data_IF_135867032103
#
_entry.id   IF_135867032103
#
_cell.length_a   1.000
_cell.length_b   1.000
_cell.length_c   1.000
_cell.angle_alpha   90.00
_cell.angle_beta   90.00
_cell.angle_gamma   90.00
#
_symmetry.space_group_name_H-M   'P 1'
#
loop_
_entity.id
_entity.type
_entity.pdbx_description
1 polymer ?
#
# COMPACT_ATOMS: atom_id res chain seq x y z
N UNK A 1 26.62 18.58 -25.09
CA UNK A 1 25.23 17.89 -24.52
C UNK A 1 26.67 17.27 -23.53
N UNK A 2 25.82 16.67 -22.95
CA UNK A 2 25.87 15.87 -20.72
C UNK A 2 26.10 16.71 -19.77
N UNK A 3 24.05 16.54 -19.47
CA UNK A 3 23.93 17.38 -18.03
C UNK A 3 22.94 16.30 -17.75
N UNK A 4 22.71 14.79 -18.12
CA UNK A 4 21.84 14.11 -17.78
C UNK A 4 22.75 12.86 -16.57
N UNK A 5 24.26 12.79 -16.15
CA UNK A 5 24.52 11.43 -15.42
C UNK A 5 24.42 11.86 -14.13
N UNK A 6 24.83 13.08 -13.81
CA UNK A 6 25.64 13.44 -12.27
C UNK A 6 24.31 13.36 -11.21
N UNK A 7 23.32 13.89 -11.67
CA UNK A 7 21.86 14.00 -10.81
C UNK A 7 21.50 12.45 -10.61
N UNK A 8 21.47 11.82 -11.81
CA UNK A 8 21.19 10.18 -11.54
C UNK A 8 21.99 9.61 -10.89
N UNK A 9 22.99 9.38 -10.48
CA UNK A 9 24.12 9.02 -10.07
C UNK A 9 23.91 9.27 -8.43
N UNK A 10 23.69 10.26 -7.99
CA UNK A 10 23.47 11.37 -6.73
C UNK A 10 21.96 10.71 -6.29
N UNK A 11 20.98 10.49 -7.22
CA UNK A 11 19.91 10.31 -6.65
C UNK A 11 19.66 8.71 -6.58
N UNK A 12 20.81 7.72 -6.97
CA UNK A 12 20.44 6.43 -6.87
C UNK A 12 21.28 5.85 -5.32
N UNK A 13 22.55 7.13 -5.26
CA UNK A 13 23.35 7.07 -3.79
C UNK A 13 22.38 7.35 -2.31
N UNK A 14 21.69 8.32 -2.86
CA UNK A 14 21.14 8.87 -1.90
C UNK A 14 19.38 7.99 -1.26
N UNK A 15 19.20 7.19 -2.52
CA UNK A 15 18.16 6.05 -2.27
C UNK A 15 18.74 4.48 -1.59
N UNK A 16 20.29 4.28 -2.48
CA UNK A 16 20.89 2.94 -1.81
C UNK A 16 20.98 3.68 -0.29
N UNK A 17 21.38 4.32 -0.01
CA UNK A 17 21.51 5.38 1.55
C UNK A 17 20.51 5.30 2.03
N UNK A 18 19.18 5.49 1.94
CA UNK A 18 18.27 5.50 3.36
C UNK A 18 17.94 4.07 3.05
N UNK A 19 18.40 3.34 2.10
CA UNK A 19 17.51 1.71 2.33
C UNK A 19 18.82 1.27 3.34
N UNK A 20 19.71 1.79 3.75
CA UNK A 20 20.80 0.91 4.10
C UNK A 20 20.74 1.38 6.04
N UNK A 21 19.75 2.63 6.52
CA UNK A 21 20.23 3.45 7.40
C UNK A 21 19.47 2.59 8.76
N UNK A 22 19.04 1.48 8.29
CA UNK A 22 18.51 0.23 9.44
C UNK A 22 18.00 -1.10 8.59
N UNK A 23 18.94 -2.07 8.75
CA UNK A 23 18.34 -3.26 8.10
C UNK A 23 16.79 -3.65 9.18
N UNK A 24 16.52 -4.52 7.59
CA UNK A 24 14.87 -5.20 7.78
C UNK A 24 15.58 -6.35 8.37
N UNK A 25 14.70 -6.71 9.26
CA UNK A 25 15.04 -8.16 10.13
C UNK A 25 14.17 -9.19 9.32
N UNK A 26 14.56 -10.04 8.37
CA UNK A 26 13.74 -11.37 7.87
C UNK A 26 13.87 -12.64 9.26
N UNK A 27 12.44 -12.27 9.78
CA UNK A 27 12.27 -13.55 10.94
C UNK A 27 11.97 -14.71 10.33
N UNK A 28 12.50 -14.88 9.07
CA UNK A 28 12.40 -16.27 8.65
C UNK A 28 11.26 -16.92 8.00
N UNK A 29 11.55 -18.06 6.97
CA UNK A 29 10.46 -18.46 6.21
C UNK A 29 8.96 -18.91 7.40
N UNK A 30 9.16 -19.63 8.35
CA UNK A 30 8.20 -20.16 9.27
C UNK A 30 7.73 -19.15 10.01
N UNK A 31 8.25 -18.05 10.34
CA UNK A 31 7.43 -16.83 10.82
C UNK A 31 6.80 -16.41 9.82
N UNK A 32 7.16 -15.49 8.36
CA UNK A 32 6.69 -15.57 7.24
C UNK A 32 5.31 -16.18 6.78
N UNK A 33 5.44 -17.77 6.77
CA UNK A 33 4.21 -18.39 6.33
C UNK A 33 2.91 -18.12 7.46
N UNK A 34 3.68 -17.81 8.56
CA UNK A 34 2.17 -18.41 9.52
C UNK A 34 1.46 -16.62 9.85
N UNK A 35 2.32 -15.67 9.37
CA UNK A 35 1.85 -14.54 9.49
C UNK A 35 0.78 -14.30 7.88
N UNK A 36 1.24 -14.81 7.18
CA UNK A 36 0.62 -14.74 5.61
C UNK A 36 -0.27 -15.70 6.09
N UNK A 37 -0.60 -16.71 6.65
CA UNK A 37 -1.54 -17.28 6.89
C UNK A 37 -2.92 -16.80 8.08
N UNK A 38 -2.25 -15.75 8.75
CA UNK A 38 -3.26 -15.62 9.29
C UNK A 38 -3.69 -14.12 8.96
N UNK A 39 -2.97 -13.57 7.99
CA UNK A 39 -3.54 -12.46 7.42
C UNK A 39 -4.28 -12.87 6.33
N UNK A 40 -4.32 -14.09 5.73
CA UNK A 40 -5.23 -14.89 4.92
C UNK A 40 -6.49 -15.17 5.54
N UNK A 41 -5.99 -15.82 6.39
CA UNK A 41 -7.58 -16.02 7.49
C UNK A 41 -8.26 -14.96 8.05
N UNK A 42 -7.71 -13.68 8.27
CA UNK A 42 -8.43 -12.13 8.87
C UNK A 42 -8.98 -11.80 7.56
N UNK A 43 -8.50 -11.28 6.11
CA UNK A 43 -9.33 -11.21 5.41
C UNK A 43 -10.49 -11.35 4.22
N UNK A 44 -11.13 -11.17 4.31
CA UNK A 44 -12.12 -11.47 3.60
C UNK A 44 -12.65 -11.66 1.94
N UNK A 45 -13.22 -12.49 1.52
CA UNK A 45 -13.00 -13.63 0.27
C UNK A 45 -13.01 -12.51 -0.64
N UNK A 46 -13.92 -11.48 -1.02
CA UNK A 46 -13.83 -10.42 -1.94
C UNK A 46 -13.09 -9.25 -1.52
N UNK A 47 -12.53 -8.38 -2.20
CA UNK A 47 -11.88 -7.40 -1.81
C UNK A 47 -11.76 -6.18 -2.51
N UNK A 48 -12.40 -5.06 -2.57
CA UNK A 48 -12.02 -3.89 -3.52
C UNK A 48 -10.93 -3.01 -3.08
N UNK A 49 -9.76 -2.81 -3.96
CA UNK A 49 -8.64 -2.01 -3.05
C UNK A 49 -8.62 -1.15 -4.18
N UNK A 50 -8.88 0.74 -3.25
CA UNK A 50 -9.12 1.20 -3.31
C UNK A 50 -7.90 2.36 -3.08
N UNK A 51 -6.80 2.35 -4.63
CA UNK A 51 -5.81 3.46 -4.06
C UNK A 51 -6.79 5.29 -4.51
N UNK A 52 -5.89 6.39 -4.28
CA UNK A 52 -5.69 7.67 -3.30
C UNK A 52 -5.44 7.93 -5.04
N UNK A 53 -5.30 7.68 -6.16
CA UNK A 53 -5.08 8.67 -7.28
C UNK A 53 -6.22 9.68 -7.23
N UNK A 54 -5.73 10.83 -7.71
CA UNK A 54 -6.83 11.80 -8.19
C UNK A 54 -7.73 11.91 -9.33
N UNK A 55 -7.35 11.01 -10.15
CA UNK A 55 -8.15 10.54 -11.40
C UNK A 55 -9.17 9.43 -10.83
N UNK A 56 -9.55 8.77 -9.71
CA UNK A 56 -10.50 8.37 -9.20
C UNK A 56 -11.62 9.29 -9.21
N UNK A 57 -11.61 10.22 -9.14
CA UNK A 57 -13.01 11.23 -8.40
C UNK A 57 -13.20 11.57 -9.90
N UNK A 58 -13.14 11.59 -11.17
CA UNK A 58 -13.15 11.48 -12.52
C UNK A 58 -14.37 10.61 -13.16
N UNK A 59 -14.46 9.22 -11.97
CA UNK A 59 -15.39 8.21 -12.09
C UNK A 59 -16.52 8.27 -11.33
N UNK A 60 -17.28 7.45 -11.14
CA UNK A 60 -18.61 7.07 -10.52
C UNK A 60 -18.66 5.85 -9.85
N UNK A 61 -16.96 5.40 -9.59
CA UNK A 61 -17.28 3.56 -9.04
C UNK A 61 -17.77 3.56 -7.88
N UNK A 62 -18.27 4.46 -6.95
CA UNK A 62 -18.65 4.09 -5.87
C UNK A 62 -19.52 3.27 -5.25
N UNK A 63 -20.52 2.54 -5.92
CA UNK A 63 -21.20 1.66 -5.71
C UNK A 63 -20.78 0.77 -6.42
N UNK A 64 -20.20 0.38 -7.27
CA UNK A 64 -18.68 -1.07 -7.54
C UNK A 64 -18.11 -1.23 -6.33
N UNK A 65 -17.73 -0.17 -5.81
CA UNK A 65 -16.67 -0.13 -4.58
C UNK A 65 -16.95 -0.96 -3.34
N UNK A 66 -18.42 -0.48 -2.91
CA UNK A 66 -18.62 -0.96 -1.99
C UNK A 66 -18.96 -2.27 -2.07
N UNK A 67 -19.38 -2.81 -2.86
CA UNK A 67 -19.75 -4.46 -3.37
C UNK A 67 -19.05 -5.45 -2.71
N UNK A 68 -17.67 -4.67 -2.09
CA UNK A 68 -16.83 -5.98 -1.51
C UNK A 68 -16.46 -5.13 -0.41
N UNK A 69 -15.55 -6.20 0.49
CA UNK A 69 -14.70 -5.19 1.57
C UNK A 69 -13.44 -4.43 1.31
N UNK A 70 -12.99 -3.11 1.85
CA UNK A 70 -12.06 -2.44 1.14
C UNK A 70 -11.24 -2.38 1.99
N UNK A 71 -10.16 -2.44 1.10
CA UNK A 71 -8.74 -2.07 1.52
C UNK A 71 -8.32 -0.40 1.28
N UNK A 72 -7.81 0.63 1.93
CA UNK A 72 -8.01 1.86 1.74
C UNK A 72 -6.29 2.16 2.23
N UNK A 73 -5.59 3.35 1.97
CA UNK A 73 -4.49 3.27 2.53
C UNK A 73 -3.75 4.70 2.28
N UNK A 74 -3.26 4.59 3.65
CA UNK A 74 -2.68 5.88 4.52
C UNK A 74 -4.19 6.93 4.91
N UNK A 75 -3.79 8.49 4.73
CA UNK A 75 -5.19 9.02 5.59
C UNK A 75 -6.32 8.80 4.35
N UNK A 76 -6.84 8.45 3.32
CA UNK A 76 -8.03 8.11 2.46
C UNK A 76 -9.15 8.51 2.95
N UNK A 77 -9.49 9.83 3.41
CA UNK A 77 -10.85 10.28 3.96
C UNK A 77 -11.84 10.23 2.69
N UNK A 78 -12.75 9.21 2.72
CA UNK A 78 -13.92 9.98 1.65
C UNK A 78 -14.27 11.24 1.32
N UNK A 79 -13.98 11.93 0.87
CA UNK A 79 -14.63 13.13 0.20
C UNK A 79 -15.38 13.16 -0.89
N UNK A 80 -15.96 12.23 -1.96
CA UNK A 80 -17.17 12.03 -2.85
C UNK A 80 -17.42 10.58 -2.77
N UNK A 81 -18.50 9.92 -2.29
CA UNK A 81 -18.81 8.83 -1.95
C UNK A 81 -19.21 8.25 -2.86
N UNK A 82 -19.98 9.12 -4.33
CA UNK A 82 -20.24 8.66 -5.64
C UNK A 82 -18.92 8.05 -6.47
N UNK A 83 -17.34 8.65 -6.48
CA UNK A 83 -16.39 8.10 -7.01
C UNK A 83 -15.78 7.03 -6.00
N UNK A 84 -15.76 7.42 -4.81
CA UNK A 84 -14.74 6.68 -4.07
C UNK A 84 -15.58 5.85 -3.05
N UNK A 85 -16.86 5.48 -2.79
CA UNK A 85 -17.44 4.50 -2.17
C UNK A 85 -17.52 4.55 -0.74
N UNK A 86 -18.24 4.39 -0.28
CA UNK A 86 -18.25 4.67 1.48
C UNK A 86 -17.90 3.74 2.44
N UNK A 87 -17.45 2.70 2.09
CA UNK A 87 -17.15 1.28 2.70
C UNK A 87 -15.84 1.33 2.97
N UNK A 88 -15.71 0.76 4.45
CA UNK A 88 -13.75 1.48 4.94
C UNK A 88 -13.79 -0.08 6.16
N UNK A 89 -13.18 -0.80 5.76
CA UNK A 89 -13.30 -2.10 5.73
C UNK A 89 -11.83 -2.25 6.83
N UNK A 90 -10.70 -2.38 5.79
CA UNK A 90 -9.44 -2.44 6.04
C UNK A 90 -8.80 -1.08 5.88
N UNK A 91 -7.63 -0.33 6.72
CA UNK A 91 -6.61 0.36 6.70
C UNK A 91 -5.47 -0.45 6.26
N UNK A 92 -4.46 -0.36 5.12
CA UNK A 92 -3.34 -0.22 5.25
C UNK A 92 -2.37 1.00 5.56
N UNK A 93 -1.51 0.81 6.16
CA UNK A 93 -0.27 1.81 6.33
C UNK A 93 0.23 1.54 7.19
N UNK A 94 1.84 2.28 6.77
CA UNK A 94 2.64 2.47 7.93
C UNK A 94 2.88 4.09 8.34
N UNK A 95 2.10 4.99 7.89
CA UNK A 95 2.57 6.52 7.83
C UNK A 95 2.06 6.79 9.28
N UNK A 96 2.83 7.49 10.02
CA UNK A 96 3.07 7.83 11.21
C UNK A 96 2.38 8.97 11.75
N UNK A 97 1.67 9.81 10.41
CA UNK A 97 0.41 11.17 10.55
C UNK A 97 -0.54 10.11 10.39
N UNK A 98 -1.09 9.35 9.93
CA UNK A 98 -1.88 8.60 9.52
C UNK A 98 -2.54 7.73 11.27
N UNK A 99 -1.17 7.39 11.56
CA UNK A 99 -1.19 6.69 12.76
C UNK A 99 -1.93 7.37 13.92
N UNK A 100 -1.09 8.41 13.97
CA UNK A 100 -1.07 9.56 14.67
C UNK A 100 -2.31 9.88 15.07
N UNK A 101 -3.76 9.95 13.65
CA UNK A 101 -4.79 10.26 13.89
C UNK A 101 -5.63 9.29 14.31
N UNK A 102 -5.54 8.08 13.81
CA UNK A 102 -6.35 7.25 13.98
C UNK A 102 -6.36 6.59 15.69
N UNK A 103 -5.20 7.20 15.76
CA UNK A 103 -4.77 6.93 17.23
C UNK A 103 -5.89 8.17 18.62
N UNK A 104 -5.74 9.10 18.15
CA UNK A 104 -6.78 10.34 18.55
C UNK A 104 -8.21 9.90 18.45
N UNK A 105 -8.74 9.23 17.01
CA UNK A 105 -10.12 9.57 16.70
C UNK A 105 -10.30 8.09 16.10
N UNK A 106 -11.24 7.56 16.08
CA UNK A 106 -11.99 6.34 16.58
C UNK A 106 -11.84 6.13 14.76
N UNK A 107 -11.60 5.08 14.47
CA UNK A 107 -11.24 4.73 13.12
C UNK A 107 -12.56 4.05 12.57
N UNK A 108 -12.71 4.11 11.36
CA UNK A 108 -14.07 4.05 10.43
C UNK A 108 -13.71 2.70 9.64
N UNK A 109 -12.63 2.26 10.03
CA UNK A 109 -12.67 0.68 9.43
C UNK A 109 -12.15 -0.32 11.06
N UNK A 110 -12.19 -1.40 10.93
CA UNK A 110 -11.65 -2.83 11.90
C UNK A 110 -10.99 -3.42 11.97
N UNK A 111 -9.87 -3.51 10.78
CA UNK A 111 -8.40 -3.64 10.52
C UNK A 111 -7.58 -2.73 10.35
N UNK A 112 -6.75 -2.51 11.00
CA UNK A 112 -5.20 -2.49 10.43
C UNK A 112 -4.30 -3.28 9.64
N UNK A 113 -3.79 -3.18 8.31
CA UNK A 113 -3.09 -3.64 7.51
C UNK A 113 -1.48 -2.65 7.99
N UNK A 114 -0.99 -2.99 9.05
CA UNK A 114 0.35 -2.50 8.86
C UNK A 114 1.47 -3.01 8.26
N UNK A 115 1.82 -1.94 6.94
CA UNK A 115 2.98 -2.20 6.08
C UNK A 115 3.91 -1.83 6.38
N UNK A 116 4.78 -2.06 7.43
CA UNK A 116 5.79 -2.12 7.88
C UNK A 116 7.19 -2.32 6.60
N UNK A 117 7.97 -1.43 5.90
CA UNK A 117 9.08 -2.32 5.58
C UNK A 117 10.75 -1.66 5.80
N UNK A 118 10.75 -1.84 7.13
CA UNK A 118 11.75 -1.20 8.22
C UNK A 118 11.39 -1.80 9.43
N UNK A 119 12.03 -2.11 10.04
CA UNK A 119 12.35 -2.55 11.49
C UNK A 119 11.42 -1.28 12.88
N UNK A 120 12.50 0.04 12.22
CA UNK A 120 12.17 1.06 12.82
C UNK A 120 11.06 1.32 12.92
N UNK A 121 9.88 0.74 12.10
CA UNK A 121 8.44 1.36 11.83
C UNK A 121 7.57 0.62 12.81
N UNK A 122 8.11 -0.70 13.19
CA UNK A 122 7.48 -1.21 13.84
C UNK A 122 7.26 -0.54 15.42
N UNK A 123 7.87 -0.41 15.96
CA UNK A 123 7.66 0.97 17.49
C UNK A 123 6.03 1.38 17.31
N UNK A 124 6.18 2.26 16.53
CA UNK A 124 5.09 3.35 15.94
C UNK A 124 3.45 2.38 16.36
N UNK A 125 3.64 0.98 16.33
CA UNK A 125 2.26 0.50 16.70
C UNK A 125 2.30 0.82 18.45
N UNK A 126 2.76 0.40 19.31
CA UNK A 126 3.18 1.28 20.37
C UNK A 126 2.79 2.52 20.47
N UNK A 127 3.27 3.34 20.06
CA UNK A 127 3.33 4.59 20.30
C UNK A 127 2.01 5.35 19.80
N UNK A 128 1.53 4.73 19.23
CA UNK A 128 -0.09 5.03 18.11
C UNK A 128 -0.58 3.84 18.55
N UNK A 129 -1.16 4.03 19.18
CA UNK A 129 -2.60 2.55 19.62
C UNK A 129 -3.64 2.78 18.74
N UNK A 130 -3.85 1.89 17.44
CA UNK A 130 -5.38 2.40 17.24
C UNK A 130 -6.87 1.20 17.22
N UNK A 131 -7.97 1.69 17.84
CA UNK A 131 -8.64 0.58 17.91
C UNK A 131 -9.47 -0.31 16.54
N UNK A 132 -8.04 -1.06 16.30
CA UNK A 132 -8.74 -2.08 15.30
C UNK A 132 -8.00 -3.21 15.46
N UNK A 133 -8.43 -4.21 15.00
CA UNK A 133 -7.83 -5.52 14.90
C UNK A 133 -6.44 -4.92 13.99
N UNK A 134 -4.92 -5.76 14.52
CA UNK A 134 -3.87 -5.38 13.98
C UNK A 134 -2.84 -6.15 12.90
N UNK A 135 -3.19 -6.50 12.13
CA UNK A 135 -2.18 -7.36 10.87
C UNK A 135 -0.76 -7.19 10.41
N UNK A 136 0.71 -7.21 10.77
CA UNK A 136 1.64 -6.99 10.28
C UNK A 136 1.96 -7.09 8.93
N UNK A 137 2.47 -6.57 8.23
CA UNK A 137 3.09 -7.00 6.93
C UNK A 137 4.02 -7.64 7.02
N UNK A 138 4.44 -8.96 6.28
CA UNK A 138 5.59 -10.03 6.39
C UNK A 138 6.89 -9.44 6.26
N UNK A 139 7.42 -8.67 7.10
CA UNK A 139 8.69 -8.11 6.73
C UNK A 139 9.86 -8.28 5.34
N UNK A 140 9.84 -10.22 5.41
CA UNK A 140 10.67 -10.55 4.36
C UNK A 140 9.76 -10.34 3.01
N UNK A 141 8.16 -10.52 2.88
CA UNK A 141 7.88 -9.91 1.70
C UNK A 141 7.73 -8.46 1.34
N UNK A 142 8.13 -7.58 1.75
CA UNK A 142 8.89 -6.19 1.96
C UNK A 142 9.66 -5.85 1.55
N UNK A 143 11.29 -6.76 1.37
CA UNK A 143 12.53 -7.12 1.68
C UNK A 143 12.39 -7.21 0.11
N UNK A 144 11.66 -8.95 -0.17
CA UNK A 144 11.65 -9.25 -1.73
C UNK A 144 11.33 -8.46 -2.68
N UNK A 145 10.44 -7.73 -1.97
CA UNK A 145 9.41 -6.80 -3.17
C UNK A 145 10.64 -5.71 -3.19
N UNK A 146 11.18 -4.94 -2.21
CA UNK A 146 12.75 -3.88 -2.57
C UNK A 146 13.11 -4.51 -3.66
N UNK A 147 13.83 -5.47 -3.10
CA UNK A 147 14.56 -5.94 -3.88
C UNK A 147 14.42 -5.98 -5.74
N UNK A 148 13.28 -6.20 -5.78
CA UNK A 148 12.13 -6.45 -7.16
C UNK A 148 12.48 -5.37 -8.05
N UNK A 149 12.00 -4.36 -6.48
CA UNK A 149 11.79 -2.65 -7.37
C UNK A 149 13.06 -1.89 -7.59
N UNK A 150 14.62 -2.94 -6.83
CA UNK A 150 15.40 -1.82 -6.58
C UNK A 150 15.03 -0.47 -5.95
N UNK A 151 13.47 -0.11 -5.53
CA UNK A 151 13.25 0.83 -4.57
C UNK A 151 12.41 0.74 -3.80
N UNK A 152 12.12 1.53 -2.88
CA UNK A 152 10.70 1.25 -1.73
C UNK A 152 9.66 1.13 -2.60
N UNK A 153 8.96 -0.13 -2.23
CA UNK A 153 7.63 0.04 -2.66
C UNK A 153 6.59 1.14 -2.21
N UNK A 154 5.73 1.46 -2.93
CA UNK A 154 3.99 2.01 -2.26
C UNK A 154 3.76 0.86 -1.48
N UNK A 155 2.57 1.44 -0.36
CA UNK A 155 1.85 0.90 0.45
C UNK A 155 0.46 -0.06 -0.61
N UNK A 156 0.40 0.61 -1.84
CA UNK A 156 -0.43 0.27 -2.73
C UNK A 156 0.19 -1.54 -3.26
N UNK A 157 0.86 -1.18 -3.80
CA UNK A 157 2.10 -2.28 -4.33
C UNK A 157 2.72 -2.83 -3.40
N UNK A 158 2.61 -3.10 -2.40
CA UNK A 158 2.65 -3.93 -1.12
C UNK A 158 1.82 -5.18 -0.44
N UNK A 159 0.66 -4.39 -0.72
CA UNK A 159 -0.56 -5.07 -0.87
C UNK A 159 -1.26 -6.00 -1.79
N UNK A 160 -0.89 -5.05 -3.10
CA UNK A 160 -1.08 -6.10 -3.77
C UNK A 160 -0.40 -7.34 -4.52
N UNK A 161 1.13 -7.36 -3.58
CA UNK A 161 1.77 -8.15 -3.57
C UNK A 161 1.61 -9.33 -2.66
N UNK A 162 0.93 -8.72 -1.46
CA UNK A 162 0.15 -9.80 0.12
C UNK A 162 -0.84 -10.60 -1.05
N UNK A 163 -1.93 -9.95 -1.63
CA UNK A 163 -3.47 -10.51 -2.56
C UNK A 163 -2.49 -11.40 -3.36
N UNK A 164 -1.35 -11.22 -4.09
CA UNK A 164 -0.69 -12.19 -4.83
C UNK A 164 -0.24 -13.50 -4.06
N UNK A 165 0.70 -13.01 -3.34
CA UNK A 165 0.90 -14.20 -2.35
C UNK A 165 -0.06 -15.03 -1.89
N UNK A 166 -0.67 -14.70 -1.04
CA UNK A 166 -2.15 -15.62 -0.52
C UNK A 166 -3.02 -15.91 -1.46
N UNK A 167 -2.66 -15.79 -2.50
CA UNK A 167 -3.70 -16.64 -4.15
C UNK A 167 -5.46 -15.97 -4.01
N UNK A 168 -5.31 -15.05 -3.69
CA UNK A 168 -7.02 -13.90 -3.57
C UNK A 168 -7.32 -13.77 -5.41
N UNK A 169 -8.36 -14.07 -5.42
CA UNK A 169 -8.76 -14.06 -7.01
C UNK A 169 -9.95 -13.20 -7.10
N UNK A 170 -11.24 -12.86 -5.95
CA UNK A 170 -12.46 -11.62 -6.12
C UNK A 170 -11.57 -10.76 -5.82
N UNK A 171 -10.72 -9.65 -6.64
CA UNK A 171 -10.06 -8.57 -6.20
C UNK A 171 -10.64 -7.55 -7.42
N UNK A 172 -10.91 -6.91 -6.83
CA UNK A 172 -11.09 -5.46 -7.56
C UNK A 172 -10.62 -4.15 -7.41
N UNK A 173 -9.98 -3.60 -8.78
CA UNK A 173 -8.86 -2.68 -8.44
C UNK A 173 -9.37 -1.10 -8.56
N UNK A 174 -8.97 0.01 -8.01
CA UNK A 174 -9.39 1.25 -8.48
C UNK A 174 -8.78 2.30 -8.09
N UNK A 175 -8.61 3.59 -8.68
CA UNK A 175 -8.10 4.37 -8.71
C UNK A 175 -6.18 4.16 -8.28
N UNK A 176 -5.80 3.29 -9.12
CA UNK A 176 -4.28 2.66 -9.34
C UNK A 176 -3.86 3.55 -11.08
N UNK A 177 -3.06 4.79 -11.00
CA UNK A 177 -2.93 5.40 -12.59
C UNK A 177 -1.48 5.31 -12.05
N UNK A 178 -0.19 5.03 -11.49
CA UNK A 178 0.51 4.18 -11.22
C UNK A 178 1.46 6.41 -11.09
N UNK A 179 0.83 7.16 -10.43
CA UNK A 179 0.93 8.30 -10.11
C UNK A 179 1.12 9.16 -11.12
N UNK A 180 0.29 9.16 -12.50
CA UNK A 180 -0.12 10.18 -13.11
C UNK A 180 -0.55 11.07 -12.79
N UNK A 181 -1.57 10.89 -11.91
CA UNK A 181 -2.14 12.46 -11.27
C UNK A 181 -2.02 12.02 -9.23
N UNK A 182 -1.52 12.93 -8.55
CA UNK A 182 -1.19 13.54 -7.55
C UNK A 182 -2.22 12.62 -6.63
N UNK A 183 -1.96 12.44 -5.24
CA UNK A 183 -2.85 11.90 -4.85
C UNK A 183 -3.89 12.96 -4.03
N UNK A 184 -5.36 12.27 -4.17
CA UNK A 184 -6.29 13.52 -3.89
C UNK A 184 -5.95 14.41 -3.15
N UNK A 185 -5.26 14.06 -1.51
CA UNK A 185 -5.67 14.83 -0.64
C UNK A 185 -4.18 15.55 -0.28
N UNK A 186 -2.93 15.45 -1.28
CA UNK A 186 -1.51 15.44 -1.38
C UNK A 186 -1.32 16.34 -2.07
N UNK A 187 -2.14 16.71 -3.38
CA UNK A 187 -1.64 17.71 -4.73
C UNK A 187 -0.38 18.00 -5.28
N UNK A 188 0.29 18.30 -3.66
CA UNK A 188 1.34 19.82 -3.48
C UNK A 188 2.77 18.73 -2.99
N UNK A 189 2.86 17.27 -3.23
CA UNK A 189 3.84 16.60 -2.98
C UNK A 189 4.67 16.34 -3.93
N UNK A 190 6.02 16.91 -3.55
CA UNK A 190 7.18 17.05 -4.54
C UNK A 190 8.40 15.85 -4.64
N UNK A 191 8.23 15.34 -4.02
CA UNK A 191 9.43 13.66 -3.74
C UNK A 191 8.69 12.75 -3.47
N UNK A 192 8.93 11.38 -4.73
CA UNK A 192 8.32 10.35 -4.46
C UNK A 192 9.36 9.55 -4.44
N UNK A 193 10.28 8.66 -3.60
CA UNK A 193 11.18 8.16 -3.29
C UNK A 193 11.15 6.26 -4.37
N UNK A 194 9.69 6.41 -4.74
CA UNK A 194 9.35 5.45 -5.28
C UNK A 194 9.48 4.95 -6.68
N UNK A 195 9.64 3.95 -7.41
CA UNK A 195 9.93 3.25 -8.74
C UNK A 195 8.38 2.73 -9.18
N UNK A 196 7.89 4.04 -9.43
CA UNK A 196 5.84 3.83 -10.51
C UNK A 196 6.43 3.42 -11.72
N UNK A 197 6.97 3.22 -12.43
CA UNK A 197 6.66 2.17 -13.66
C UNK A 197 6.94 0.73 -13.29
N UNK A 198 8.67 0.57 -12.31
CA UNK A 198 8.40 -0.58 -12.18
C UNK A 198 7.39 -1.24 -11.55
N UNK A 199 6.55 -0.44 -10.22
CA UNK A 199 5.32 -1.02 -9.46
C UNK A 199 4.39 -0.67 -10.46
N UNK A 200 3.85 -0.71 -11.40
CA UNK A 200 2.94 -0.51 -12.25
C UNK A 200 3.30 -1.94 -13.17
N UNK A 201 4.30 -1.84 -13.91
CA UNK A 201 4.61 -3.20 -14.51
C UNK A 201 4.16 -4.67 -13.78
N UNK A 202 4.88 -4.49 -12.63
CA UNK A 202 4.49 -5.66 -11.65
C UNK A 202 2.97 -5.84 -11.23
N UNK A 203 2.16 -4.72 -11.14
CA UNK A 203 0.97 -4.61 -10.71
C UNK A 203 0.05 -5.41 -11.64
N UNK A 204 0.40 -4.70 -12.84
CA UNK A 204 -0.04 -5.52 -14.01
C UNK A 204 -0.16 -6.52 -14.26
N UNK A 205 1.40 -7.10 -13.95
CA UNK A 205 1.58 -8.80 -13.92
C UNK A 205 0.35 -9.80 -13.08
N UNK A 206 0.24 -9.02 -11.24
CA UNK A 206 -0.61 -9.55 -10.72
C UNK A 206 -1.99 -9.59 -11.52
N UNK A 207 -2.81 -8.58 -11.84
CA UNK A 207 -3.89 -8.39 -12.31
C UNK A 207 -3.88 -9.14 -13.45
N UNK A 208 -3.00 -9.38 -14.42
CA UNK A 208 -3.17 -10.71 -15.38
C UNK A 208 -3.33 -12.03 -14.98
N UNK A 209 -2.36 -12.17 -13.77
CA UNK A 209 -1.94 -13.76 -13.51
C UNK A 209 -3.28 -13.85 -12.52
N UNK A 210 -3.90 -13.00 -12.10
CA UNK A 210 -4.90 -13.22 -10.68
C UNK A 210 -6.12 -13.29 -11.25
N UNK A 211 -6.56 -12.60 -12.62
CA UNK A 211 -8.02 -12.20 -13.16
C UNK A 211 -8.49 -11.21 -12.53
N UNK A 212 -7.52 -10.31 -11.58
CA UNK A 212 -8.25 -8.97 -11.21
C UNK A 212 -8.80 -8.62 -12.15
N UNK A 213 -10.22 -7.83 -11.50
CA UNK A 213 -10.86 -6.71 -12.38
C UNK A 213 -10.13 -5.13 -11.66
N UNK A 214 -9.73 -4.60 -12.90
CA UNK A 214 -9.34 -3.43 -12.71
C UNK A 214 -10.46 -2.42 -13.46
N UNK A 215 -10.65 -1.43 -12.88
CA UNK A 215 -11.71 0.37 -12.94
C UNK A 215 -10.58 1.23 -13.32
N UNK A 216 -10.29 1.66 -14.39
CA UNK A 216 -9.74 3.07 -14.72
C UNK A 216 -11.06 4.40 -14.54
#
# INVERSE_FOLDING_TARGET
MARGGLRHWLHRRRIARLARSSPSTDPGPAATEAALAAIDAALPPALSVVGNAQSLLEAQHGAEIDRRATIRFNLAQVTDPAAQGTRWDILATSDRHTMAHYADHPPPFQTLLFTAYHDKYLPRLAEHPVEADVLVYPMALAIELMERLQARPTTGTMVLALLDRIGRRDVAIFGFDWKATPTFYDPKRRTDPHDHVAERALAERFIAVNDWKRFV
#
